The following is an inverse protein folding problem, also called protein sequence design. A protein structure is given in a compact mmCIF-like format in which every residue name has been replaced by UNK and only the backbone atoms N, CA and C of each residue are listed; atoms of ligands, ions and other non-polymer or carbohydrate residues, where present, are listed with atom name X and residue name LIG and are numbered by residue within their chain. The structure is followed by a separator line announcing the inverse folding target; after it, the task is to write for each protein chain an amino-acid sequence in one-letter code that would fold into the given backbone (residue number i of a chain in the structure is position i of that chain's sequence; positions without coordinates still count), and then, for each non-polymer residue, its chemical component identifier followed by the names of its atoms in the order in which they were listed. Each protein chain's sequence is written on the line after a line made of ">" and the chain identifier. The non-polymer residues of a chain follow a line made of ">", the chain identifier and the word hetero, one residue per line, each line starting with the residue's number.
data_IF_778703969370
#
_entry.id   IF_778703969370
#
_cell.length_a   1.000
_cell.length_b   1.000
_cell.length_c   1.000
_cell.angle_alpha   90.00
_cell.angle_beta   90.00
_cell.angle_gamma   90.00
#
_symmetry.space_group_name_H-M   'P 1'
#
loop_
_entity.id
_entity.type
_entity.pdbx_description
1 polymer ?
#
# COMPACT_ATOMS: atom_id res chain seq x y z
N UNK A 1 4.38 -20.58 2.51
CA UNK A 1 5.00 -19.69 2.52
C UNK A 1 4.38 -18.06 2.28
N UNK A 2 3.53 -17.60 3.03
CA UNK A 2 3.07 -16.68 2.56
C UNK A 2 3.37 -15.56 3.11
N UNK A 3 3.11 -14.29 1.69
CA UNK A 3 3.69 -12.64 1.83
C UNK A 3 2.27 -11.73 2.33
N UNK A 4 1.87 -12.03 3.93
CA UNK A 4 0.77 -11.41 4.24
C UNK A 4 0.69 -9.67 3.77
N UNK A 5 1.49 -9.42 3.92
CA UNK A 5 2.06 -7.43 3.48
C UNK A 5 1.70 -7.19 1.81
N UNK A 6 1.95 -8.23 1.36
CA UNK A 6 1.56 -7.89 0.41
C UNK A 6 0.23 -8.55 -0.39
N UNK A 7 -0.75 -9.19 0.42
CA UNK A 7 -1.70 -9.61 -0.35
C UNK A 7 -2.10 -8.84 0.32
N UNK A 8 -2.51 -8.03 1.88
CA UNK A 8 -2.91 -7.44 2.74
C UNK A 8 -2.82 -5.72 1.61
N UNK A 9 -1.66 -5.54 1.43
CA UNK A 9 -1.50 -4.27 0.38
C UNK A 9 -1.94 -4.70 -0.86
N UNK A 10 -2.51 -5.66 -1.53
CA UNK A 10 -3.39 -5.91 -3.26
C UNK A 10 -4.88 -5.48 -2.31
N UNK A 11 -5.16 -6.03 -1.29
CA UNK A 11 -7.04 -5.71 -0.95
C UNK A 11 -7.11 -3.92 -0.69
N UNK A 12 -6.08 -3.75 0.15
CA UNK A 12 -5.73 -1.88 0.53
C UNK A 12 -5.71 -1.20 -1.09
N UNK A 13 -4.73 -1.36 -1.96
CA UNK A 13 -5.04 -1.27 -3.12
C UNK A 13 -6.30 -1.17 -3.66
N UNK A 14 -7.12 -2.68 -3.97
CA UNK A 14 -8.35 -2.97 -4.54
C UNK A 14 -9.35 -1.97 -3.71
N UNK A 15 -9.20 -1.40 -2.69
CA UNK A 15 -10.16 -0.46 -2.06
C UNK A 15 -10.05 1.02 -2.48
N UNK A 16 -8.89 1.39 -2.61
CA UNK A 16 -8.21 2.67 -3.01
C UNK A 16 -8.55 3.31 -4.42
N UNK A 17 -8.50 1.72 -5.19
CA UNK A 17 -8.40 2.29 -6.55
C UNK A 17 -9.47 1.99 -7.24
N UNK A 18 -10.89 1.30 -6.34
CA UNK A 18 -12.33 0.91 -6.78
C UNK A 18 -12.44 -0.27 -7.48
N UNK A 19 -10.85 -1.23 -7.59
CA UNK A 19 -11.01 -1.91 -8.47
C UNK A 19 -11.76 -3.14 -7.73
N UNK A 20 -12.72 -3.79 -8.93
CA UNK A 20 -14.20 -4.96 -8.87
C UNK A 20 -13.41 -6.44 -9.17
N UNK A 21 -12.15 -6.98 -8.91
CA UNK A 21 -11.37 -8.35 -9.03
C UNK A 21 -12.36 -9.12 -8.15
N UNK A 22 -13.38 -9.77 -7.79
CA UNK A 22 -13.87 -10.74 -7.29
C UNK A 22 -12.76 -12.08 -7.08
N UNK A 23 -12.18 -12.58 -7.96
CA UNK A 23 -10.95 -13.38 -8.08
C UNK A 23 -9.97 -13.01 -7.30
N UNK A 24 -9.51 -12.10 -7.84
CA UNK A 24 -7.93 -11.42 -7.13
C UNK A 24 -8.33 -11.07 -5.50
N UNK A 25 -9.59 -10.85 -4.99
CA UNK A 25 -9.95 -10.56 -3.85
C UNK A 25 -9.93 -11.85 -2.70
N UNK A 26 -10.67 -12.83 -3.56
CA UNK A 26 -11.05 -14.05 -2.53
C UNK A 26 -9.58 -14.95 -2.83
N UNK A 27 -8.49 -14.83 -3.63
CA UNK A 27 -7.53 -15.54 -3.21
C UNK A 27 -6.51 -14.78 -2.17
N UNK A 28 -6.38 -13.52 -2.29
CA UNK A 28 -5.74 -12.52 -1.01
C UNK A 28 -6.52 -12.85 0.15
N UNK A 29 -8.25 -12.68 0.19
CA UNK A 29 -8.50 -12.91 1.83
C UNK A 29 -8.42 -14.84 1.78
N UNK A 30 -7.92 -15.32 1.32
CA UNK A 30 -7.38 -16.76 1.65
C UNK A 30 -6.31 -17.16 1.67
N UNK A 31 -5.38 -16.35 1.63
CA UNK A 31 -4.34 -16.17 2.02
C UNK A 31 -3.89 -15.42 3.26
N UNK A 32 -4.67 -14.69 3.83
CA UNK A 32 -4.31 -14.07 4.76
C UNK A 32 -5.64 -14.80 5.99
N UNK A 33 -6.24 -15.91 5.93
CA UNK A 33 -6.89 -16.39 6.87
C UNK A 33 -6.43 -17.09 8.01
N UNK A 34 -6.57 -16.43 9.63
CA UNK A 34 -5.88 -16.50 10.36
C UNK A 34 -5.11 -15.86 10.78
N UNK A 35 -4.59 -14.43 10.03
CA UNK A 35 -3.80 -13.49 9.81
C UNK A 35 -3.99 -12.35 9.72
N UNK A 36 -4.71 -11.79 9.84
CA UNK A 36 -5.76 -10.67 9.76
C UNK A 36 -6.09 -9.87 11.33
N UNK A 37 -4.39 -10.03 11.85
CA UNK A 37 -4.49 -8.79 12.92
C UNK A 37 -3.25 -7.38 12.84
N UNK A 38 -3.33 -6.41 13.55
CA UNK A 38 -2.41 -5.61 13.65
C UNK A 38 -2.12 -4.92 12.49
N UNK A 39 -1.09 -4.57 11.86
CA UNK A 39 -0.59 -3.89 10.71
C UNK A 39 -1.67 -4.21 9.50
N UNK A 40 -1.07 -6.05 9.55
CA UNK A 40 -2.09 -6.45 8.15
C UNK A 40 -3.59 -6.48 7.97
N UNK A 41 -4.40 -6.46 9.05
CA UNK A 41 -5.81 -6.48 9.32
C UNK A 41 -5.98 -4.72 8.96
N UNK A 42 -5.07 -3.71 9.27
CA UNK A 42 -5.39 -2.11 9.10
C UNK A 42 -5.00 -2.21 7.64
N UNK A 43 -3.84 -2.87 6.75
CA UNK A 43 -3.33 -2.42 5.30
C UNK A 43 -4.41 -3.45 4.34
N UNK A 44 -5.17 -4.44 4.79
CA UNK A 44 -6.24 -4.74 3.81
C UNK A 44 -7.56 -4.48 3.73
N UNK A 45 -7.27 -3.51 4.79
CA UNK A 45 -9.04 -2.98 5.30
C UNK A 45 -8.40 -1.43 5.09
N UNK A 46 -7.50 -0.24 4.15
CA UNK A 46 -6.92 0.30 3.94
C UNK A 46 -8.18 0.90 3.12
N UNK A 47 -8.69 2.08 3.16
CA UNK A 47 -9.82 2.98 1.96
C UNK A 47 -8.88 4.29 1.36
N UNK A 48 -7.77 4.60 2.10
CA UNK A 48 -6.95 5.70 1.24
C UNK A 48 -5.38 5.08 1.41
N UNK A 49 -4.59 5.89 0.46
CA UNK A 49 -3.45 5.83 0.23
C UNK A 49 -2.62 6.42 1.63
N UNK A 50 -2.78 6.99 2.43
CA UNK A 50 -2.37 7.14 3.43
C UNK A 50 -2.08 6.68 4.25
N UNK A 51 -3.58 5.54 4.87
CA UNK A 51 -3.79 4.14 5.55
C UNK A 51 -2.97 3.23 5.11
N UNK A 52 -2.65 3.10 3.52
CA UNK A 52 -1.96 1.98 3.14
C UNK A 52 -0.50 2.81 3.63
N UNK A 53 -0.34 3.76 3.49
CA UNK A 53 1.58 4.19 3.66
C UNK A 53 1.99 3.92 5.66
N UNK A 54 0.23 4.18 6.47
CA UNK A 54 0.90 3.82 7.65
C UNK A 54 0.89 2.80 8.38
N UNK A 55 -0.29 1.37 7.36
CA UNK A 55 -0.11 0.69 7.74
C UNK A 55 0.78 -0.46 7.12
N UNK A 56 1.93 -0.17 5.89
CA UNK A 56 2.75 -0.70 5.33
C UNK A 56 4.17 -0.52 6.59
N UNK A 57 3.99 0.94 6.66
CA UNK A 57 4.92 1.13 6.95
C UNK A 57 5.20 -0.06 8.87
N UNK A 58 4.17 -0.07 9.37
CA UNK A 58 4.48 -0.54 10.78
C UNK A 58 4.27 -2.18 10.07
N UNK A 59 3.41 -2.73 9.27
CA UNK A 59 4.17 -3.57 8.86
C UNK A 59 5.44 -4.76 8.20
N UNK A 60 6.56 -3.53 7.73
CA UNK A 60 7.60 -3.42 7.57
C UNK A 60 8.45 -3.43 8.90
N UNK A 61 8.14 -2.82 9.66
CA UNK A 61 8.55 -2.93 11.20
C UNK A 61 8.39 -3.73 11.76
N UNK A 62 7.17 -4.72 12.03
CA UNK A 62 7.49 -6.04 12.40
C UNK A 62 7.71 -6.55 11.56
N UNK A 63 7.78 -7.08 10.22
CA UNK A 63 9.03 -7.70 9.41
C UNK A 63 10.36 -7.73 9.59
N UNK A 64 10.74 -6.41 9.88
CA UNK A 64 11.72 -6.34 10.30
C UNK A 64 12.89 -7.03 11.51
N UNK A 65 11.32 -6.72 12.56
CA UNK A 65 11.79 -7.44 14.36
C UNK A 65 11.91 -8.82 14.03
N UNK A 66 10.76 -9.18 13.05
CA UNK A 66 10.89 -10.76 13.19
C UNK A 66 12.41 -11.69 11.89
N UNK A 67 12.22 -10.19 11.43
CA UNK A 67 14.44 -11.14 10.59
C UNK A 67 15.23 -10.97 11.50
N UNK A 68 15.47 -9.61 12.53
CA UNK A 68 16.15 -9.50 13.86
C UNK A 68 16.03 -11.01 14.50
N UNK A 69 15.00 -11.01 15.10
CA UNK A 69 14.94 -12.39 16.39
C UNK A 69 15.08 -13.84 15.45
N UNK A 70 15.33 -13.98 13.80
CA UNK A 70 15.41 -15.20 13.48
C UNK A 70 17.02 -15.28 13.25
N UNK A 71 17.54 -16.90 13.61
CA UNK A 71 18.60 -17.19 13.63
C UNK A 71 19.26 -16.96 11.86
N UNK A 72 20.28 -16.42 11.64
CA UNK A 72 21.02 -16.44 10.50
C UNK A 72 21.56 -17.58 9.45
N UNK A 73 21.52 -18.96 10.54
CA UNK A 73 21.41 -20.00 10.19
C UNK A 73 20.33 -20.90 10.00
N UNK A 74 18.86 -20.38 10.07
CA UNK A 74 17.88 -20.89 9.98
C UNK A 74 17.24 -20.59 8.62
N UNK A 75 17.17 -22.14 8.25
CA UNK A 75 16.73 -21.48 6.58
C UNK A 75 15.37 -20.95 6.16
N UNK A 76 14.80 -20.41 7.07
CA UNK A 76 13.92 -19.32 6.72
C UNK A 76 14.69 -17.86 6.28
N UNK A 77 15.54 -17.78 7.19
CA UNK A 77 15.93 -16.05 7.81
C UNK A 77 16.47 -15.53 6.21
N UNK A 78 17.24 -16.09 4.69
CA UNK A 78 16.97 -15.55 3.78
C UNK A 78 15.96 -14.97 3.13
N UNK A 79 14.84 -16.43 3.33
CA UNK A 79 13.39 -15.86 2.67
C UNK A 79 12.55 -14.59 3.16
N UNK A 80 12.61 -14.12 4.40
CA UNK A 80 12.38 -13.70 5.43
C UNK A 80 13.21 -12.21 4.97
N UNK A 81 14.79 -12.12 4.80
CA UNK A 81 14.99 -11.17 3.90
C UNK A 81 14.76 -10.65 2.33
N UNK A 82 13.92 -11.84 1.70
CA UNK A 82 14.02 -11.69 0.14
C UNK A 82 12.67 -11.02 0.23
N UNK A 83 11.71 -11.30 1.16
CA UNK A 83 10.33 -10.55 1.51
C UNK A 83 10.44 -9.37 1.73
N UNK A 84 11.01 -9.14 2.81
CA UNK A 84 11.53 -7.70 3.30
C UNK A 84 12.20 -6.70 1.91
N UNK A 85 12.89 -7.29 0.82
CA UNK A 85 13.29 -6.30 -0.30
C UNK A 85 11.97 -6.20 -0.86
N UNK A 86 10.71 -7.19 -1.10
CA UNK A 86 9.96 -7.27 -2.21
C UNK A 86 8.56 -6.36 -1.30
N UNK A 87 8.64 -6.03 -0.40
CA UNK A 87 7.40 -5.30 0.30
C UNK A 87 7.95 -3.77 0.52
N UNK A 88 9.38 -3.18 0.50
CA UNK A 88 10.20 -2.64 0.89
C UNK A 88 10.23 -2.11 -1.05
N UNK A 89 9.87 -2.64 -1.93
CA UNK A 89 9.87 -2.27 -3.06
C UNK A 89 8.34 -1.55 -2.94
N UNK A 90 7.18 -2.93 -2.78
CA UNK A 90 6.15 -2.07 -2.83
C UNK A 90 5.45 -0.81 -2.33
N UNK A 91 6.40 -0.21 -1.00
CA UNK A 91 5.93 1.19 -0.40
C UNK A 91 6.77 2.11 -0.98
N UNK A 92 7.59 1.60 -1.55
CA UNK A 92 8.30 2.79 -2.88
C UNK A 92 7.30 3.06 -3.75
N UNK A 93 6.78 2.34 -4.32
CA UNK A 93 5.78 2.29 -5.21
C UNK A 93 4.20 2.89 -5.08
N UNK A 94 3.81 2.40 -3.87
CA UNK A 94 2.63 3.54 -2.94
C UNK A 94 3.38 4.54 -3.05
N UNK A 95 4.37 5.26 -2.71
CA UNK A 95 4.78 6.74 -2.55
C UNK A 95 4.80 7.32 -3.84
N UNK A 96 4.90 6.59 -4.86
CA UNK A 96 5.30 7.39 -6.16
C UNK A 96 4.19 7.10 -6.80
N UNK A 97 2.90 6.49 -6.65
CA UNK A 97 1.29 6.47 -6.85
C UNK A 97 0.58 7.99 -6.07
N UNK A 98 1.21 7.90 -4.34
CA UNK A 98 0.82 9.27 -3.75
C UNK A 98 1.23 10.81 -4.40
N UNK A 99 2.31 10.69 -4.91
CA UNK A 99 3.10 11.59 -5.36
C UNK A 99 2.13 12.06 -6.64
N UNK A 100 1.98 10.93 -7.11
CA UNK A 100 1.62 11.19 -8.76
C UNK A 100 0.21 11.93 -8.14
N UNK A 101 -0.69 11.33 -7.16
CA UNK A 101 -1.99 11.70 -7.22
C UNK A 101 -2.35 13.19 -6.43
N UNK A 102 -1.40 13.84 -5.72
CA UNK A 102 -1.19 15.13 -5.48
C UNK A 102 -1.43 15.99 -6.71
N UNK A 103 0.32 15.33 -7.56
CA UNK A 103 0.40 16.44 -8.49
C UNK A 103 -0.91 16.53 -9.54
N UNK A 104 -1.76 15.40 -9.58
CA UNK A 104 -2.78 15.47 -10.42
C UNK A 104 -3.92 17.00 -9.82
N UNK A 105 -4.47 16.48 -8.37
CA UNK A 105 -4.98 17.26 -7.76
C UNK A 105 -4.55 18.50 -7.66
N UNK A 106 -3.04 19.28 -7.80
CA UNK A 106 -2.66 20.55 -7.92
C UNK A 106 -2.80 21.23 -9.37
N UNK A 107 -2.66 20.34 -10.35
CA UNK A 107 -2.98 20.67 -11.26
C UNK A 107 -4.63 21.13 -12.35
N UNK A 108 -5.02 20.25 -11.01
CA UNK A 108 -6.34 20.54 -11.34
C UNK A 108 -6.83 22.28 -10.80
N UNK A 109 -6.33 22.64 -9.98
CA UNK A 109 -6.36 23.92 -9.03
C UNK A 109 -5.90 24.77 -9.87
N UNK A 110 -4.72 24.42 -10.71
CA UNK A 110 -4.11 25.44 -11.92
C UNK A 110 -5.24 25.98 -12.95
N UNK A 111 -5.57 24.95 -13.85
CA UNK A 111 -6.34 24.57 -14.49
C UNK A 111 -7.52 25.55 -14.22
N UNK A 112 -8.35 25.29 -13.36
CA UNK A 112 -9.35 25.96 -12.68
C UNK A 112 -8.84 27.71 -12.70
N UNK A 113 -8.08 28.01 -11.86
CA UNK A 113 -7.52 29.23 -12.05
C UNK A 113 -6.95 29.97 -13.10
N UNK A 114 -6.52 29.43 -14.31
CA UNK A 114 -5.96 29.57 -15.86
C UNK A 114 -7.68 30.15 -16.62
N UNK A 115 -8.60 28.80 -16.22
CA UNK A 115 -9.56 29.02 -16.74
C UNK A 115 -10.21 30.37 -16.31
N UNK A 116 -10.49 30.89 -15.37
CA UNK A 116 -10.86 32.17 -14.52
C UNK A 116 -10.16 33.47 -14.93
N UNK A 117 -8.63 33.22 -15.47
CA UNK A 117 -7.95 34.17 -16.01
C UNK A 117 -8.30 34.19 -16.99
N UNK A 118 -8.36 33.31 -17.92
CA UNK A 118 -8.66 33.34 -19.42
C UNK A 118 -10.12 33.43 -19.59
N UNK A 119 -11.13 33.76 -18.96
CA UNK A 119 -12.44 33.99 -19.33
C UNK A 119 -12.84 34.53 -18.03
N UNK A 120 -12.45 35.69 -17.60
CA UNK A 120 -13.40 36.89 -16.75
C UNK A 120 -15.03 36.42 -16.76
N UNK A 121 -15.24 36.57 -15.69
CA UNK A 121 -16.76 36.53 -15.67
C UNK A 121 -16.91 38.26 -15.31
N UNK A 122 -17.50 38.74 -16.15
CA UNK A 122 -17.57 40.32 -15.57
C UNK A 122 -18.87 40.66 -14.27
N UNK A 123 -18.37 41.14 -13.10
CA UNK A 123 -19.06 41.16 -12.14
C UNK A 123 -20.25 42.30 -11.91
#
# INVERSE_FOLDING_TARGET
>A
MACHELEALRLGLMNVLGTEDRTARDHAEQELEGHLDGPIEGLANASTLSEIERHLDAALVDLEEQIAATDADDPEYDYLRGRLVAVRDAERAVHRLTDQGESVLDGLGDAHDLLHEAFPADE
#
